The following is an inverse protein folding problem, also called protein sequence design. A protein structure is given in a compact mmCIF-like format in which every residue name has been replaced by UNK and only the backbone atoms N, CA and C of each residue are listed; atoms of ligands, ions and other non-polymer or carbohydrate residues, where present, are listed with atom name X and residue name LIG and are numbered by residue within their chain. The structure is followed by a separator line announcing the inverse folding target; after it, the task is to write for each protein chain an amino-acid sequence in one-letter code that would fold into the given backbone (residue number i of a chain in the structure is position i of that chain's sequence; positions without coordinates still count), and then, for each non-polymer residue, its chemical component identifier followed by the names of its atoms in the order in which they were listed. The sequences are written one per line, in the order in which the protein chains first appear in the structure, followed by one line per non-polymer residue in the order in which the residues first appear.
data_IF_826917652421
#
_entry.id   IF_826917652421
#
_cell.length_a   1.000
_cell.length_b   1.000
_cell.length_c   1.000
_cell.angle_alpha   90.00
_cell.angle_beta   90.00
_cell.angle_gamma   90.00
#
_symmetry.space_group_name_H-M   'P 1'
#
loop_
_entity.id
_entity.type
_entity.pdbx_description
1 polymer ?
#
# COMPACT_ATOMS: atom_id res chain seq x y z
N UNK A 1 16.00 -0.21 -16.70
CA UNK A 1 15.47 -1.02 -17.50
C UNK A 1 13.90 -0.99 -16.72
N UNK A 2 13.34 -0.20 -18.08
CA UNK A 2 11.54 -0.43 -17.64
C UNK A 2 11.21 -2.03 -17.37
N UNK A 3 10.73 -2.55 -16.53
CA UNK A 3 9.84 -4.09 -16.30
C UNK A 3 8.74 -3.65 -17.19
N UNK A 4 8.29 -3.84 -18.18
CA UNK A 4 7.12 -3.85 -19.01
C UNK A 4 6.07 -5.50 -18.68
N UNK A 5 5.96 -5.50 -17.08
CA UNK A 5 4.96 -6.30 -16.95
C UNK A 5 3.49 -5.95 -17.97
N UNK A 6 2.81 -6.79 -18.01
CA UNK A 6 1.83 -7.16 -19.15
C UNK A 6 0.59 -6.80 -17.85
N UNK A 7 0.00 -5.30 -18.46
CA UNK A 7 -1.35 -4.91 -17.48
C UNK A 7 -2.46 -5.91 -16.59
N UNK A 8 -2.46 -7.04 -17.59
CA UNK A 8 -3.45 -7.96 -16.75
C UNK A 8 -3.03 -9.30 -17.18
N UNK A 9 -2.87 -10.44 -15.90
CA UNK A 9 -2.80 -11.05 -15.59
C UNK A 9 -4.29 -11.85 -15.38
N UNK A 10 -4.56 -13.33 -15.88
CA UNK A 10 -5.14 -13.69 -15.21
C UNK A 10 -4.70 -15.31 -15.29
N UNK A 11 -4.86 -15.62 -14.38
CA UNK A 11 -4.22 -17.42 -13.97
C UNK A 11 -5.32 -17.66 -12.63
N UNK A 12 -5.96 -19.33 -13.28
CA UNK A 12 -6.49 -20.18 -12.43
C UNK A 12 -5.71 -21.30 -11.24
N UNK A 13 -6.12 -20.71 -10.09
CA UNK A 13 -5.35 -21.85 -9.50
C UNK A 13 -6.24 -22.74 -8.87
N UNK A 14 -6.26 -24.12 -8.82
CA UNK A 14 -6.91 -25.07 -7.83
C UNK A 14 -6.83 -25.13 -6.45
N UNK A 15 -7.63 -24.86 -5.73
CA UNK A 15 -7.36 -25.15 -4.29
C UNK A 15 -7.53 -26.61 -3.84
N UNK A 16 -5.93 -26.86 -3.16
CA UNK A 16 -5.56 -28.16 -3.12
C UNK A 16 -6.25 -28.81 -1.51
N UNK A 17 -5.46 -29.65 -1.21
CA UNK A 17 -5.83 -30.65 0.07
C UNK A 17 -5.58 -29.45 1.70
N UNK A 18 -6.30 -29.61 2.16
CA UNK A 18 -6.43 -28.08 3.44
C UNK A 18 -6.63 -27.19 3.06
N UNK A 19 -7.35 -26.81 1.82
CA UNK A 19 -7.80 -25.35 1.61
C UNK A 19 -6.18 -24.71 1.17
N UNK A 20 -5.55 -25.13 0.77
CA UNK A 20 -4.35 -24.27 0.20
C UNK A 20 -4.38 -24.19 -1.29
N UNK A 21 -3.87 -22.81 -1.37
CA UNK A 21 -3.88 -22.12 -2.97
C UNK A 21 -2.10 -21.95 -3.11
N UNK A 22 -1.63 -22.04 -4.46
CA UNK A 22 -0.48 -21.88 -4.87
C UNK A 22 -0.25 -20.98 -5.52
N UNK A 23 0.18 -19.45 -5.09
CA UNK A 23 0.61 -18.57 -5.80
C UNK A 23 1.65 -18.84 -6.84
N UNK A 24 1.53 -18.38 -8.02
CA UNK A 24 2.42 -18.35 -9.27
C UNK A 24 3.41 -17.61 -9.32
N UNK A 25 4.51 -18.28 -9.78
CA UNK A 25 5.81 -17.37 -9.88
C UNK A 25 5.58 -15.90 -10.51
N UNK A 26 5.48 -15.43 -11.13
CA UNK A 26 5.07 -13.93 -11.58
C UNK A 26 4.31 -13.33 -10.47
N UNK A 27 2.67 -13.77 -10.12
CA UNK A 27 2.24 -12.95 -9.00
C UNK A 27 2.76 -12.66 -8.02
N UNK A 28 3.77 -13.70 -7.37
CA UNK A 28 4.78 -13.47 -6.60
C UNK A 28 5.72 -12.15 -6.87
N UNK A 29 6.48 -12.08 -8.06
CA UNK A 29 7.18 -11.40 -8.17
C UNK A 29 6.67 -9.78 -7.85
N UNK A 30 5.01 -9.49 -8.72
CA UNK A 30 4.49 -8.63 -9.03
C UNK A 30 3.93 -7.80 -7.70
N UNK A 31 3.94 -8.92 -6.35
CA UNK A 31 3.12 -8.39 -5.10
C UNK A 31 4.57 -8.65 -3.94
N UNK A 32 5.85 -8.65 -4.72
CA UNK A 32 6.76 -8.87 -3.94
C UNK A 32 7.12 -9.71 -2.72
N UNK A 33 6.51 -10.75 -2.65
CA UNK A 33 6.14 -12.36 -1.85
C UNK A 33 7.52 -12.96 -2.39
N UNK A 34 7.92 -13.13 -1.03
CA UNK A 34 8.96 -14.28 -0.88
C UNK A 34 8.90 -15.46 0.26
N UNK A 35 9.96 -16.32 0.49
CA UNK A 35 9.37 -17.15 1.35
C UNK A 35 9.82 -16.48 2.50
N UNK A 36 8.54 -16.74 3.61
CA UNK A 36 7.72 -16.43 4.98
C UNK A 36 7.37 -14.85 4.81
N UNK A 37 6.67 -14.30 3.61
CA UNK A 37 6.24 -12.87 3.07
C UNK A 37 4.78 -13.30 4.03
N UNK A 38 3.99 -12.22 4.60
CA UNK A 38 3.16 -12.31 4.53
C UNK A 38 1.75 -11.67 4.17
N UNK A 39 0.73 -11.96 3.63
CA UNK A 39 -0.50 -11.49 2.80
C UNK A 39 -1.16 -11.35 3.44
N UNK A 40 -2.36 -10.15 3.11
CA UNK A 40 -3.35 -9.84 3.45
C UNK A 40 -4.15 -9.84 2.62
N UNK A 41 -5.57 -10.43 3.35
CA UNK A 41 -6.65 -10.67 2.08
C UNK A 41 -7.38 -9.64 2.68
N UNK A 42 -7.65 -9.09 1.59
CA UNK A 42 -9.39 -7.73 1.57
C UNK A 42 -10.38 -8.48 1.36
N UNK A 43 -11.56 -8.53 1.80
CA UNK A 43 -12.81 -9.20 1.33
C UNK A 43 -13.99 -8.24 1.37
N UNK A 44 -14.09 -7.67 -0.02
CA UNK A 44 -15.23 -6.45 0.19
C UNK A 44 -15.97 -6.77 -1.51
N UNK A 45 -17.51 -6.63 -0.98
CA UNK A 45 -18.59 -6.71 -2.14
C UNK A 45 -18.45 -7.74 -2.96
N UNK A 46 -18.02 -9.00 -2.24
CA UNK A 46 -18.12 -10.41 -2.48
C UNK A 46 -16.69 -10.65 -3.68
N UNK A 47 -15.84 -9.83 -3.63
CA UNK A 47 -14.68 -9.79 -3.95
C UNK A 47 -13.35 -10.04 -3.01
N UNK A 48 -12.29 -10.66 -3.07
CA UNK A 48 -11.33 -11.26 -2.57
C UNK A 48 -10.13 -10.40 -3.01
N UNK A 49 -9.79 -9.66 -2.69
CA UNK A 49 -8.40 -9.00 -3.04
C UNK A 49 -6.99 -9.00 -2.05
N UNK A 50 -5.93 -9.57 -3.31
CA UNK A 50 -4.74 -10.11 -2.01
C UNK A 50 -3.27 -8.94 -2.17
N UNK A 51 -3.10 -8.61 -1.09
CA UNK A 51 -1.95 -7.61 -1.11
C UNK A 51 -0.90 -7.64 -0.09
N UNK A 52 -0.14 -7.40 -0.21
CA UNK A 52 1.56 -8.03 0.64
C UNK A 52 1.12 -6.60 1.89
N UNK A 53 1.20 -7.57 3.25
CA UNK A 53 1.03 -7.04 4.38
C UNK A 53 1.87 -5.88 4.71
N UNK A 54 3.20 -5.81 4.04
CA UNK A 54 3.91 -4.60 5.10
C UNK A 54 3.77 -3.49 4.27
N UNK A 55 3.56 -3.83 2.60
CA UNK A 55 2.77 -2.93 1.54
C UNK A 55 1.26 -1.99 1.87
N UNK A 56 0.31 -2.71 2.35
CA UNK A 56 -0.49 -2.72 3.13
C UNK A 56 -0.92 -1.62 3.96
N UNK A 57 0.31 -1.84 5.41
CA UNK A 57 0.12 -1.29 6.57
C UNK A 57 0.99 0.35 6.29
N UNK A 58 1.72 0.09 5.22
CA UNK A 58 2.23 1.74 5.25
C UNK A 58 1.59 1.71 3.99
N UNK A 59 0.39 1.72 3.19
CA UNK A 59 -0.37 2.63 2.45
C UNK A 59 -1.47 2.91 3.59
N UNK A 60 -1.80 1.88 4.47
CA UNK A 60 -2.88 2.43 5.63
C UNK A 60 -2.30 3.81 6.23
N UNK A 61 -1.34 3.48 6.84
CA UNK A 61 -0.50 4.80 7.34
C UNK A 61 -0.59 5.98 6.71
N UNK A 62 0.16 5.80 5.77
CA UNK A 62 0.16 6.59 4.53
C UNK A 62 -0.96 7.15 4.46
N UNK A 63 -2.25 6.59 4.31
CA UNK A 63 -3.98 7.08 3.79
C UNK A 63 -4.30 7.85 5.58
N UNK A 64 -3.82 7.39 6.27
CA UNK A 64 -3.99 8.05 7.73
C UNK A 64 -3.66 9.41 7.72
N UNK A 65 -1.90 9.60 7.25
CA UNK A 65 -1.11 10.56 7.44
C UNK A 65 -2.00 11.69 6.82
N UNK A 66 -1.98 10.96 4.94
CA UNK A 66 -2.62 12.27 4.42
C UNK A 66 -4.26 12.54 4.58
N UNK A 67 -5.10 12.36 5.14
CA UNK A 67 -6.16 12.25 5.61
C UNK A 67 -6.00 13.45 7.11
N UNK A 68 -5.05 12.80 7.43
CA UNK A 68 -4.58 14.26 8.68
C UNK A 68 -3.91 14.99 8.39
N UNK A 69 -3.37 15.19 7.38
CA UNK A 69 -2.54 16.32 6.66
C UNK A 69 -3.37 17.08 6.14
N UNK A 70 -4.66 16.53 5.25
CA UNK A 70 -5.68 17.35 4.51
C UNK A 70 -6.53 18.01 5.51
N UNK A 71 -7.08 17.56 6.91
CA UNK A 71 -7.62 18.13 7.85
C UNK A 71 -6.56 18.81 8.73
N UNK A 72 -5.11 18.96 9.14
CA UNK A 72 -4.13 19.94 9.29
C UNK A 72 -4.23 21.10 8.33
N UNK A 73 -4.31 21.13 7.12
CA UNK A 73 -3.92 22.09 5.98
C UNK A 73 -2.95 21.92 5.74
N UNK A 74 -2.22 21.15 5.73
CA UNK A 74 -0.46 20.82 5.58
C UNK A 74 -0.25 20.03 4.70
N UNK A 75 -0.58 20.95 2.79
CA UNK A 75 -0.60 19.71 1.77
C UNK A 75 0.63 20.00 1.51
N UNK A 76 1.32 20.35 1.64
CA UNK A 76 3.36 20.61 0.94
C UNK A 76 4.63 20.78 2.29
N UNK A 77 5.81 20.60 1.33
CA UNK A 77 6.72 20.72 2.23
C UNK A 77 6.77 22.68 2.55
N UNK A 78 6.16 23.30 1.58
CA UNK A 78 6.29 25.00 1.47
C UNK A 78 5.20 24.90 2.71
N UNK A 79 3.78 24.83 3.04
CA UNK A 79 3.07 25.12 3.79
C UNK A 79 3.60 24.59 5.45
N UNK A 80 4.58 23.51 5.35
CA UNK A 80 5.70 23.34 6.81
C UNK A 80 6.27 24.33 6.75
N UNK A 81 6.87 25.13 6.43
CA UNK A 81 8.14 26.33 6.01
C UNK A 81 7.21 27.66 6.53
N UNK A 82 6.13 27.76 6.11
CA UNK A 82 5.18 28.74 6.47
C UNK A 82 4.76 28.76 7.70
N UNK A 83 4.43 27.76 7.89
CA UNK A 83 4.24 27.57 9.78
C UNK A 83 5.01 27.80 10.73
N UNK A 84 6.36 27.01 10.31
CA UNK A 84 7.66 27.53 11.29
C UNK A 84 7.60 28.99 10.92
N UNK A 85 7.68 29.72 9.85
CA UNK A 85 8.21 31.16 9.95
C UNK A 85 6.91 32.01 10.87
N UNK A 86 5.78 31.85 10.56
CA UNK A 86 4.55 32.42 11.48
C UNK A 86 5.15 32.06 13.25
N UNK A 87 5.23 30.89 13.61
CA UNK A 87 5.87 30.70 14.73
C UNK A 87 6.94 31.63 15.34
N UNK A 88 8.03 31.86 14.57
CA UNK A 88 9.11 32.58 14.68
C UNK A 88 8.61 33.50 14.66
N UNK A 89 8.06 34.33 13.96
CA UNK A 89 7.80 35.76 14.22
C UNK A 89 6.90 36.32 15.20
N UNK A 90 5.97 34.99 15.79
CA UNK A 90 5.41 35.78 17.16
C UNK A 90 5.99 35.47 18.30
N UNK A 91 7.11 35.23 18.42
CA UNK A 91 8.40 35.34 19.70
C UNK A 91 8.98 36.63 19.74
N UNK A 92 8.73 37.81 18.88
CA UNK A 92 9.53 38.87 18.79
C UNK A 92 8.75 40.21 19.87
#
# INVERSE_FOLDING_TARGET
MAVNVPDTFIDNAKVMAKGQVTIPKDVRTVLGLDNGSRVTFIVEHGSVRMVNSAVYAMQMIQAEMAGEGEKAGIASEDDVNDIVREIRSEGE
#
